data_IF_078900092441
#
_entry.id   IF_078900092441
#
_cell.length_a   1.000
_cell.length_b   1.000
_cell.length_c   1.000
_cell.angle_alpha   90.00
_cell.angle_beta   90.00
_cell.angle_gamma   90.00
#
_symmetry.space_group_name_H-M   'P 1'
#
loop_
_entity.id
_entity.type
_entity.pdbx_description
1 polymer ?
#
# COMPACT_ATOMS: atom_id res chain seq x y z
N UNK A 1 -4.69 -4.95 -25.58
CA UNK A 1 -5.21 -6.07 -25.11
C UNK A 1 -5.32 -6.47 -23.94
N UNK A 2 -6.52 -6.71 -23.04
CA UNK A 2 -6.59 -7.29 -21.63
C UNK A 2 -5.30 -8.48 -21.10
N UNK A 3 -5.01 -7.97 -19.82
CA UNK A 3 -3.77 -8.90 -19.51
C UNK A 3 -4.00 -9.08 -18.20
N UNK A 4 -3.31 -9.75 -17.25
CA UNK A 4 -2.99 -9.94 -15.88
C UNK A 4 -2.20 -8.44 -15.55
N UNK A 5 -2.35 -8.11 -14.18
CA UNK A 5 -1.02 -7.10 -13.94
C UNK A 5 0.12 -7.79 -13.42
N UNK A 6 1.42 -7.00 -14.08
CA UNK A 6 2.77 -7.52 -13.74
C UNK A 6 2.65 -7.25 -11.96
N UNK A 7 2.30 -6.23 -11.89
CA UNK A 7 2.93 -5.78 -10.78
C UNK A 7 1.91 -5.84 -8.72
N UNK A 8 0.93 -6.79 -9.07
CA UNK A 8 -0.30 -7.08 -8.47
C UNK A 8 0.43 -7.53 -7.31
N UNK A 9 0.53 -7.34 -6.04
CA UNK A 9 1.21 -7.57 -4.34
C UNK A 9 0.52 -8.32 -3.90
N UNK A 10 -1.22 -7.73 -3.91
CA UNK A 10 -2.24 -8.19 -2.68
C UNK A 10 -3.23 -8.33 -3.56
N UNK A 11 -4.36 -9.15 -2.96
CA UNK A 11 -5.77 -9.56 -3.36
C UNK A 11 -5.91 -11.00 -4.12
N UNK A 12 -7.01 -10.58 -5.19
CA UNK A 12 -7.20 -12.20 -5.82
C UNK A 12 -6.23 -11.49 -7.34
N UNK A 13 -5.96 -12.34 -7.51
CA UNK A 13 -5.01 -12.32 -8.77
C UNK A 13 -5.58 -13.22 -9.88
N UNK A 14 -5.00 -12.86 -10.75
CA UNK A 14 -5.92 -14.13 -12.02
C UNK A 14 -4.78 -14.85 -12.74
N UNK A 15 -4.71 -15.56 -11.66
CA UNK A 15 -3.48 -16.99 -11.59
C UNK A 15 -4.39 -18.16 -11.53
N UNK A 16 -3.86 -19.31 -12.25
CA UNK A 16 -4.17 -20.25 -11.98
C UNK A 16 -6.07 -20.90 -11.93
N UNK A 17 -6.55 -19.74 -13.14
CA UNK A 17 -7.86 -19.99 -13.07
C UNK A 17 -8.72 -19.18 -11.51
N UNK A 18 -8.19 -18.50 -11.37
CA UNK A 18 -8.52 -17.35 -10.38
C UNK A 18 -9.14 -16.04 -11.15
N UNK A 19 -10.48 -15.73 -10.42
CA UNK A 19 -11.07 -14.72 -10.82
C UNK A 19 -9.98 -13.36 -10.32
N UNK A 20 -9.52 -12.54 -11.41
CA UNK A 20 -8.79 -11.50 -10.83
C UNK A 20 -8.53 -10.28 -11.75
N UNK A 21 -8.13 -8.98 -11.44
CA UNK A 21 -8.12 -7.57 -12.34
C UNK A 21 -6.96 -8.24 -13.41
N UNK A 22 -7.56 -7.03 -14.16
CA UNK A 22 -6.55 -7.19 -16.15
C UNK A 22 -6.38 -5.72 -16.22
N UNK A 23 -5.67 -5.49 -16.93
CA UNK A 23 -5.04 -4.40 -16.95
C UNK A 23 -5.50 -4.39 -19.07
N UNK A 24 -5.49 -2.83 -19.64
CA UNK A 24 -5.53 -2.80 -20.97
C UNK A 24 -3.90 -2.57 -21.47
N UNK A 25 -3.19 -1.81 -20.98
CA UNK A 25 -2.03 -1.51 -21.69
C UNK A 25 -1.98 0.13 -21.68
N UNK A 26 -2.90 1.03 -21.56
CA UNK A 26 -3.67 2.55 -21.58
C UNK A 26 -3.43 3.29 -20.92
N UNK A 27 -3.28 2.15 -19.30
CA UNK A 27 -3.54 3.22 -18.11
C UNK A 27 -5.04 2.57 -17.01
N UNK A 28 -5.03 1.77 -17.47
CA UNK A 28 -6.66 1.26 -16.85
C UNK A 28 -6.82 0.11 -16.45
N UNK A 29 -7.49 0.01 -15.08
CA UNK A 29 -7.20 -1.76 -14.25
C UNK A 29 -8.40 -2.21 -13.93
N UNK A 30 -9.10 -3.29 -14.21
CA UNK A 30 -10.10 -3.76 -14.32
C UNK A 30 -10.12 -4.70 -13.32
N UNK A 31 -10.96 -3.99 -12.39
CA UNK A 31 -11.15 -5.25 -10.97
C UNK A 31 -12.21 -5.77 -11.33
N UNK A 32 -12.53 -6.79 -10.89
CA UNK A 32 -13.38 -7.95 -11.44
C UNK A 32 -14.40 -7.64 -9.91
N UNK A 33 -15.61 -7.31 -10.25
CA UNK A 33 -16.64 -7.07 -8.76
C UNK A 33 -16.83 -8.52 -8.29
N UNK A 34 -16.81 -8.09 -6.51
CA UNK A 34 -16.55 -9.37 -5.64
C UNK A 34 -18.02 -9.39 -5.53
N UNK A 35 -18.38 -10.84 -5.36
CA UNK A 35 -19.64 -11.43 -4.92
C UNK A 35 -19.54 -10.88 -3.16
N UNK A 36 -21.24 -10.85 -2.96
CA UNK A 36 -21.83 -10.90 -1.56
C UNK A 36 -22.03 -9.31 -1.34
N UNK A 37 -22.42 -8.37 -2.56
CA UNK A 37 -22.60 -6.98 -2.63
C UNK A 37 -21.21 -6.21 -2.64
N UNK A 38 -20.13 -6.75 -2.24
CA UNK A 38 -18.84 -6.06 -1.29
C UNK A 38 -18.32 -5.01 -3.15
N UNK A 39 -18.36 -5.95 -4.09
CA UNK A 39 -18.41 -5.49 -5.58
C UNK A 39 -19.05 -3.93 -6.27
N UNK A 40 -20.53 -4.22 -5.12
CA UNK A 40 -21.33 -3.04 -6.13
C UNK A 40 -20.85 -1.77 -4.78
N UNK A 41 -20.85 -2.44 -3.37
CA UNK A 41 -20.54 -1.23 -2.18
C UNK A 41 -19.38 -0.55 -2.63
N UNK A 42 -18.26 -0.67 -3.50
CA UNK A 42 -17.12 -0.25 -3.73
C UNK A 42 -17.55 0.68 -4.83
N UNK A 43 -18.71 -0.07 -6.12
CA UNK A 43 -18.44 1.02 -7.09
C UNK A 43 -19.74 1.88 -6.44
N UNK A 44 -20.25 1.69 -5.69
CA UNK A 44 -21.14 2.99 -4.53
C UNK A 44 -20.03 3.83 -4.03
N UNK A 45 -19.31 3.54 -3.38
CA UNK A 45 -18.04 4.31 -2.84
C UNK A 45 -17.59 5.11 -4.20
N UNK A 46 -17.14 4.48 -4.90
CA UNK A 46 -16.65 5.32 -5.93
C UNK A 46 -17.41 6.37 -6.91
N UNK A 47 -18.72 6.30 -6.89
CA UNK A 47 -19.79 7.01 -7.59
C UNK A 47 -19.78 8.34 -6.63
N UNK A 48 -20.00 8.04 -5.35
CA UNK A 48 -20.19 8.74 -4.62
C UNK A 48 -19.28 9.59 -4.22
N UNK A 49 -17.72 9.33 -3.61
CA UNK A 49 -16.99 9.89 -3.94
C UNK A 49 -16.33 10.55 -4.93
N UNK A 50 -16.72 10.30 -5.96
CA UNK A 50 -16.14 11.12 -7.28
C UNK A 50 -17.20 11.80 -7.07
N UNK A 51 -18.16 11.97 -6.56
CA UNK A 51 -19.33 13.82 -6.86
C UNK A 51 -19.06 14.41 -5.85
N UNK A 52 -18.31 13.74 -4.69
CA UNK A 52 -18.83 14.73 -4.00
C UNK A 52 -18.04 16.04 -3.44
N UNK A 53 -18.44 17.48 -3.39
CA UNK A 53 -17.75 18.52 -3.72
C UNK A 53 -16.77 18.70 -2.17
N UNK A 54 -17.07 18.12 -1.28
CA UNK A 54 -16.40 18.08 0.74
C UNK A 54 -14.75 17.86 0.20
N UNK A 55 -14.78 16.99 -0.42
CA UNK A 55 -13.29 16.34 -0.91
C UNK A 55 -12.05 17.19 -1.10
N UNK A 56 -11.37 17.41 -0.82
CA UNK A 56 -10.33 18.46 -1.41
C UNK A 56 -9.59 17.91 -2.85
N UNK A 57 -9.26 18.72 -3.87
CA UNK A 57 -8.66 18.11 -5.07
C UNK A 57 -7.30 17.32 -4.93
N UNK A 58 -6.49 17.71 -3.92
CA UNK A 58 -5.31 17.35 -3.69
C UNK A 58 -5.32 15.58 -2.58
N UNK A 59 -6.64 15.52 -1.81
CA UNK A 59 -7.21 14.12 -1.15
C UNK A 59 -7.49 13.67 -2.44
N UNK A 60 -8.42 14.10 -3.23
CA UNK A 60 -8.67 13.25 -4.31
C UNK A 60 -7.63 12.46 -5.01
N UNK A 61 -6.41 12.90 -5.39
CA UNK A 61 -5.05 12.21 -5.98
C UNK A 61 -4.58 10.75 -4.82
N UNK A 62 -4.68 10.73 -3.73
CA UNK A 62 -4.53 9.54 -3.18
C UNK A 62 -5.64 8.30 -2.96
N UNK A 63 -6.80 8.69 -4.47
CA UNK A 63 -7.46 7.22 -4.93
C UNK A 63 -7.29 7.26 -6.03
N UNK A 64 -7.65 6.09 -6.49
CA UNK A 64 -7.92 5.38 -8.04
C UNK A 64 -8.79 6.34 -8.83
N UNK A 65 -8.47 6.97 -9.87
CA UNK A 65 -9.71 7.81 -10.98
C UNK A 65 -10.59 6.66 -11.09
N UNK A 66 -12.12 7.24 -11.09
CA UNK A 66 -12.97 5.84 -11.52
C UNK A 66 -13.52 6.35 -12.64
N UNK A 67 -13.66 5.36 -13.64
CA UNK A 67 -14.28 5.39 -15.22
C UNK A 67 -15.75 4.83 -15.19
N UNK A 68 -16.05 4.14 -14.12
CA UNK A 68 -17.09 3.43 -13.96
C UNK A 68 -17.29 2.15 -14.04
N UNK A 69 -18.55 1.41 -14.87
CA UNK A 69 -18.11 -0.01 -14.95
C UNK A 69 -18.11 -0.49 -16.22
N UNK A 70 -17.51 -1.76 -16.27
CA UNK A 70 -17.87 -2.84 -17.88
C UNK A 70 -17.78 -4.10 -17.59
N UNK A 71 -18.96 -4.91 -18.47
CA UNK A 71 -18.53 -6.40 -18.84
C UNK A 71 -17.85 -6.53 -19.50
N UNK A 72 -16.73 -7.19 -18.86
CA UNK A 72 -15.89 -8.13 -19.77
C UNK A 72 -15.98 -9.75 -19.28
N UNK A 73 -14.86 -10.71 -20.38
CA UNK A 73 -14.73 -11.70 -20.19
C UNK A 73 -13.94 -11.83 -18.80
N UNK A 74 -14.56 -12.78 -17.95
CA UNK A 74 -13.73 -13.54 -16.62
C UNK A 74 -12.25 -13.53 -16.50
N UNK A 75 -11.14 -13.04 -16.01
CA UNK A 75 -9.75 -13.65 -16.11
C UNK A 75 -9.70 -15.46 -15.80
N UNK A 76 -10.54 -16.03 -15.29
CA UNK A 76 -10.96 -17.56 -15.19
C UNK A 76 -11.07 -18.44 -16.20
N UNK A 77 -12.04 -17.64 -17.25
CA UNK A 77 -13.04 -18.32 -18.41
C UNK A 77 -13.88 -18.27 -17.80
N UNK A 78 -14.82 -17.87 -17.13
CA UNK A 78 -16.27 -18.35 -16.33
C UNK A 78 -17.08 -17.62 -17.30
N UNK A 79 -16.61 -16.74 -18.48
CA UNK A 79 -17.60 -16.32 -19.31
C UNK A 79 -17.83 -14.80 -18.72
N UNK A 80 -18.74 -14.02 -19.52
CA UNK A 80 -18.74 -12.11 -19.10
C UNK A 80 -18.66 -12.01 -17.39
N UNK A 81 -18.43 -11.29 -17.31
CA UNK A 81 -18.64 -10.67 -15.90
C UNK A 81 -17.92 -8.87 -15.29
N UNK A 82 -18.62 -8.19 -14.64
CA UNK A 82 -18.82 -7.31 -14.29
C UNK A 82 -17.56 -6.89 -13.34
N UNK A 83 -16.76 -5.64 -14.27
CA UNK A 83 -15.33 -4.87 -13.67
C UNK A 83 -15.75 -3.59 -13.47
N UNK A 84 -15.03 -3.01 -12.53
CA UNK A 84 -14.96 -1.59 -12.16
C UNK A 84 -13.66 -1.48 -12.69
N UNK A 85 -13.14 0.10 -13.75
CA UNK A 85 -12.37 0.31 -14.32
C UNK A 85 -12.34 1.43 -13.71
N UNK A 86 -10.66 1.81 -13.40
CA UNK A 86 -9.84 2.13 -12.21
C UNK A 86 -8.29 2.71 -13.22
N UNK A 87 -8.12 3.78 -12.45
CA UNK A 87 -6.58 4.03 -12.74
C UNK A 87 -5.40 2.84 -12.71
N UNK A 88 -5.07 2.59 -13.91
CA UNK A 88 -3.31 1.36 -13.44
C UNK A 88 -2.56 2.55 -12.61
N UNK A 89 -2.84 2.22 -11.42
CA UNK A 89 -2.22 3.06 -10.38
C UNK A 89 -0.40 3.03 -10.72
N UNK A 90 0.38 1.59 -11.47
CA UNK A 90 1.36 1.74 -12.12
C UNK A 90 1.64 1.57 -13.02
N UNK A 91 1.01 1.92 -13.59
CA UNK A 91 1.00 2.44 -15.34
C UNK A 91 2.01 3.70 -15.66
N UNK A 92 3.22 3.28 -16.36
CA UNK A 92 4.53 3.59 -16.98
C UNK A 92 5.84 3.71 -16.27
N UNK A 93 5.20 2.74 -15.16
CA UNK A 93 6.59 2.17 -14.22
C UNK A 93 7.33 1.28 -14.85
N UNK A 94 8.51 1.11 -14.89
CA UNK A 94 9.18 0.08 -15.28
C UNK A 94 9.52 -1.04 -14.71
N UNK A 95 9.93 -0.63 -13.13
CA UNK A 95 10.72 -1.59 -11.82
C UNK A 95 10.18 -1.02 -10.48
N UNK A 96 8.68 -0.99 -10.73
CA UNK A 96 8.22 -0.76 -9.27
C UNK A 96 8.56 -1.42 -8.09
N UNK A 97 9.06 -0.85 -6.80
CA UNK A 97 8.98 -1.30 -5.73
C UNK A 97 7.50 -1.13 -5.01
N UNK A 98 6.57 -2.09 -4.14
CA UNK A 98 5.30 -1.67 -4.00
C UNK A 98 5.11 -2.42 -2.62
N UNK A 99 4.56 -1.82 -1.54
CA UNK A 99 3.72 -2.65 -0.62
C UNK A 99 2.50 -1.93 -0.37
N UNK A 100 1.65 -3.17 0.09
CA UNK A 100 0.45 -2.60 0.38
C UNK A 100 0.24 -3.43 2.09
N UNK A 101 -0.44 -2.34 2.62
CA UNK A 101 -0.37 -2.00 3.95
C UNK A 101 -2.22 -1.71 3.99
N UNK A 102 -2.38 -2.94 5.00
CA UNK A 102 -4.21 -3.00 5.66
C UNK A 102 -3.86 -2.24 6.85
N UNK A 103 -4.79 -1.05 6.94
CA UNK A 103 -5.00 -0.11 7.55
C UNK A 103 -5.97 -0.31 8.40
N UNK A 104 -6.14 -0.07 10.19
CA UNK A 104 -6.84 -0.29 11.40
C UNK A 104 -6.38 -1.31 12.38
N UNK A 105 -6.56 -1.24 13.73
CA UNK A 105 -6.38 -2.11 14.06
C UNK A 105 -8.00 -3.48 14.33
N UNK A 106 -8.86 -3.10 13.79
CA UNK A 106 -9.65 -3.76 13.36
C UNK A 106 -9.93 -3.79 11.69
N UNK A 107 -10.51 -4.92 11.38
CA UNK A 107 -10.71 -4.65 9.89
C UNK A 107 -12.41 -5.27 9.55
N UNK A 108 -12.84 -5.60 10.58
CA UNK A 108 -14.39 -5.60 11.24
C UNK A 108 -15.44 -4.65 11.29
N UNK A 109 -16.44 -4.28 10.98
CA UNK A 109 -17.31 -3.05 11.29
C UNK A 109 -18.55 -3.64 12.03
N UNK A 110 -19.41 -3.03 12.52
CA UNK A 110 -20.78 -2.84 13.50
C UNK A 110 -21.81 -4.30 13.27
N UNK A 111 -21.97 -3.45 11.56
CA UNK A 111 -22.93 -3.87 10.70
C UNK A 111 -22.43 -4.99 9.85
N UNK A 112 -21.53 -5.70 10.22
CA UNK A 112 -21.14 -6.72 10.12
C UNK A 112 -21.64 -7.94 9.67
N UNK A 113 -21.84 -9.20 8.98
CA UNK A 113 -22.45 -10.34 9.53
C UNK A 113 -21.45 -11.10 10.45
N UNK A 114 -21.70 -11.98 11.44
CA UNK A 114 -21.44 -13.01 12.15
C UNK A 114 -20.20 -13.67 11.52
N UNK A 115 -20.18 -14.49 10.36
CA UNK A 115 -19.52 -15.25 9.71
C UNK A 115 -18.31 -14.21 9.44
N UNK A 116 -18.40 -12.99 8.65
CA UNK A 116 -17.31 -12.19 8.43
C UNK A 116 -17.04 -11.66 9.61
N UNK A 117 -17.09 -10.74 10.93
CA UNK A 117 -16.91 -10.74 11.95
C UNK A 117 -16.05 -11.14 12.62
N UNK A 118 -15.82 -12.47 12.68
CA UNK A 118 -15.50 -14.13 13.23
C UNK A 118 -14.01 -14.01 12.69
N UNK A 119 -14.39 -14.22 11.27
CA UNK A 119 -13.36 -14.15 9.89
C UNK A 119 -12.12 -13.23 9.94
N UNK A 120 -12.86 -11.24 10.37
CA UNK A 120 -11.90 -10.54 10.58
C UNK A 120 -11.25 -10.31 11.62
N UNK A 121 -12.14 -11.10 12.77
CA UNK A 121 -11.20 -10.95 14.32
C UNK A 121 -10.33 -11.72 14.41
N UNK A 122 -10.67 -12.98 14.11
CA UNK A 122 -9.40 -14.23 13.82
C UNK A 122 -7.94 -13.56 13.21
N UNK A 123 -8.06 -13.09 12.03
CA UNK A 123 -7.30 -12.32 11.27
C UNK A 123 -6.89 -11.54 11.87
N UNK A 124 -7.14 -10.19 12.17
CA UNK A 124 -6.85 -9.25 12.98
C UNK A 124 -5.53 -9.63 14.48
N UNK A 125 -6.32 -10.79 14.81
CA UNK A 125 -5.63 -11.37 16.44
C UNK A 125 -4.69 -11.99 15.86
N UNK A 126 -4.03 -12.55 14.46
CA UNK A 126 -3.21 -13.29 14.35
C UNK A 126 -1.97 -12.38 13.94
N UNK A 127 -2.47 -11.54 13.06
CA UNK A 127 -1.49 -10.37 12.84
C UNK A 127 -0.73 -9.13 13.59
N UNK A 128 0.11 -8.11 12.46
CA UNK A 128 -0.02 -7.13 13.41
C UNK A 128 -1.23 -5.63 13.79
N UNK A 129 -2.34 -6.30 13.05
CA UNK A 129 -3.12 -5.40 12.84
C UNK A 129 -3.70 -4.86 14.26
N UNK A 130 -3.84 -5.88 15.58
CA UNK A 130 -4.49 -6.11 16.39
C UNK A 130 -3.40 -5.12 17.33
N UNK A 131 -2.26 -5.27 17.15
CA UNK A 131 -0.69 -4.64 17.80
C UNK A 131 -0.42 -3.36 17.88
N UNK A 132 -0.67 -3.49 16.34
CA UNK A 132 -0.22 -2.12 15.76
C UNK A 132 -0.58 -1.24 14.69
N UNK A 133 -1.83 -1.61 14.34
CA UNK A 133 -3.12 -1.04 13.71
C UNK A 133 -3.35 -1.05 12.52
N UNK A 134 -2.22 -1.72 11.85
CA UNK A 134 -1.82 -2.41 10.57
C UNK A 134 -1.32 -3.60 10.12
N UNK A 135 -1.29 -4.21 9.09
CA UNK A 135 -0.40 -4.90 8.37
C UNK A 135 -0.01 -5.46 7.50
N UNK A 136 0.89 -5.97 7.08
CA UNK A 136 1.52 -5.83 5.82
C UNK A 136 0.65 -6.90 4.47
N UNK A 137 -0.16 -6.48 3.92
CA UNK A 137 -0.92 -7.23 3.24
C UNK A 137 0.01 -8.08 1.91
N UNK A 138 0.98 -7.80 1.36
CA UNK A 138 2.01 -7.60 0.62
C UNK A 138 2.98 -7.22 0.06
N UNK A 139 3.62 -7.57 -0.98
CA UNK A 139 4.60 -6.42 -1.21
C UNK A 139 5.94 -7.33 -2.63
N UNK A 140 6.30 -6.39 -3.42
CA UNK A 140 7.52 -7.02 -4.45
C UNK A 140 8.25 -5.96 -4.38
N UNK A 141 9.46 -5.52 -4.48
CA UNK A 141 10.16 -4.95 -4.08
C UNK A 141 11.56 -5.59 -5.36
N UNK A 142 12.06 -4.32 -6.30
CA UNK A 142 12.81 -4.76 -7.07
C UNK A 142 14.62 -4.55 -6.86
N UNK A 143 15.05 -5.90 -6.84
CA UNK A 143 16.66 -5.63 -6.30
C UNK A 143 17.57 -5.25 -7.34
N UNK A 144 17.34 -4.78 -8.42
CA UNK A 144 18.20 -4.44 -9.50
C UNK A 144 18.26 -5.32 -10.44
N UNK A 145 19.38 -4.59 -11.65
CA UNK A 145 19.43 -5.32 -12.82
C UNK A 145 20.12 -6.51 -12.57
N UNK A 146 19.47 -7.56 -13.33
CA UNK A 146 20.11 -9.22 -13.12
C UNK A 146 19.20 -9.88 -11.62
N UNK A 147 19.34 -9.27 -10.59
CA UNK A 147 18.77 -9.65 -9.32
C UNK A 147 17.05 -10.12 -8.82
N UNK A 148 16.27 -9.69 -9.83
CA UNK A 148 14.80 -9.37 -10.55
C UNK A 148 13.76 -8.78 -8.85
N UNK A 149 13.27 -9.64 -8.41
CA UNK A 149 12.09 -8.99 -7.46
C UNK A 149 12.05 -10.28 -6.20
N UNK A 150 12.56 -9.44 -4.98
CA UNK A 150 11.79 -10.14 -3.89
C UNK A 150 10.16 -9.76 -3.10
N UNK A 151 9.42 -10.94 -3.33
CA UNK A 151 8.20 -11.28 -3.56
C UNK A 151 8.01 -12.53 -2.53
N UNK A 152 8.02 -12.05 -1.20
CA UNK A 152 8.57 -13.11 -0.10
C UNK A 152 6.36 -13.60 -0.53
N UNK A 153 5.90 -14.93 -0.12
CA UNK A 153 4.42 -15.34 -0.38
C UNK A 153 3.80 -15.24 0.80
N UNK A 154 2.39 -15.58 0.40
CA UNK A 154 1.50 -14.98 1.33
C UNK A 154 1.59 -15.83 2.91
N UNK A 155 2.40 -16.64 3.08
CA UNK A 155 2.54 -17.15 4.08
C UNK A 155 3.63 -16.33 4.99
N UNK A 156 4.24 -15.96 4.51
CA UNK A 156 6.03 -15.47 4.99
C UNK A 156 5.27 -14.41 5.12
N UNK A 157 4.47 -13.38 4.38
CA UNK A 157 4.05 -11.70 4.75
C UNK A 157 3.07 -12.27 5.96
N UNK A 158 2.28 -13.51 6.32
CA UNK A 158 1.12 -13.21 7.01
C UNK A 158 1.87 -13.46 8.33
N UNK A 159 3.20 -14.07 8.53
CA UNK A 159 4.31 -14.26 9.47
C UNK A 159 4.45 -12.69 9.90
N UNK A 160 4.55 -12.15 9.67
CA UNK A 160 5.10 -10.65 9.74
C UNK A 160 4.19 -9.95 10.82
N UNK A 161 4.34 -10.72 12.13
CA UNK A 161 3.09 -9.87 13.08
C UNK A 161 3.79 -9.06 14.64
N UNK A 162 5.06 -8.98 14.34
CA UNK A 162 5.43 -8.07 15.62
C UNK A 162 5.89 -6.73 14.96
N UNK A 163 6.13 -5.86 15.52
CA UNK A 163 7.13 -4.68 15.30
C UNK A 163 8.26 -4.57 14.51
N UNK A 164 9.35 -6.00 15.33
CA UNK A 164 10.48 -5.97 14.36
C UNK A 164 10.62 -6.55 13.34
N UNK A 165 9.71 -6.99 13.12
CA UNK A 165 9.03 -8.32 11.75
C UNK A 165 8.67 -6.84 10.30
N UNK A 166 7.62 -6.37 11.14
CA UNK A 166 7.32 -5.16 10.04
C UNK A 166 8.16 -3.95 9.85
N UNK A 167 9.07 -3.46 10.81
CA UNK A 167 10.44 -2.66 10.47
C UNK A 167 11.34 -3.63 9.69
N UNK A 168 11.36 -4.83 9.63
CA UNK A 168 12.54 -5.14 9.08
C UNK A 168 12.31 -5.33 7.72
N UNK A 169 10.47 -5.28 7.25
CA UNK A 169 10.28 -5.59 6.04
C UNK A 169 10.45 -4.09 5.59
N UNK A 170 10.02 -3.00 6.19
CA UNK A 170 9.88 -1.56 5.77
C UNK A 170 11.45 -1.50 5.68
N UNK A 171 12.26 -1.36 6.40
CA UNK A 171 13.54 -0.97 6.34
C UNK A 171 14.00 -1.60 4.97
N UNK A 172 13.88 -3.11 4.50
CA UNK A 172 14.42 -4.30 3.32
C UNK A 172 13.48 -3.16 2.45
N UNK A 173 12.42 -2.00 2.11
CA UNK A 173 11.89 -1.89 1.18
C UNK A 173 12.43 -1.01 0.60
N UNK A 174 13.20 0.10 1.24
CA UNK A 174 13.69 0.87 1.21
C UNK A 174 15.40 0.71 1.25
N UNK A 175 15.83 -0.78 0.80
CA UNK A 175 17.38 -1.19 0.74
C UNK A 175 18.09 -1.16 -0.81
N UNK A 176 18.93 -0.59 -0.70
CA UNK A 176 19.71 -1.02 -2.14
C UNK A 176 20.43 -2.54 -2.06
N UNK A 177 20.40 -3.52 -1.08
CA UNK A 177 21.14 -4.58 -0.96
C UNK A 177 20.25 -5.31 -1.79
N UNK A 178 20.40 -6.26 -2.42
CA UNK A 178 20.08 -7.42 -2.86
C UNK A 178 19.84 -8.31 -2.28
N UNK A 179 20.63 -8.44 -0.84
CA UNK A 179 20.99 -9.69 0.26
C UNK A 179 20.04 -9.42 1.26
N UNK A 180 19.86 -10.47 2.55
CA UNK A 180 20.12 -10.08 3.94
C UNK A 180 20.01 -9.10 4.03
N UNK A 181 21.43 -8.33 4.75
CA UNK A 181 21.50 -7.19 4.61
C UNK A 181 20.51 -5.74 4.45
N UNK A 182 20.66 -4.68 5.50
CA UNK A 182 19.57 -3.68 5.44
C UNK A 182 20.13 -2.64 5.46
N UNK A 183 20.49 -1.99 4.51
CA UNK A 183 21.35 -0.77 4.69
C UNK A 183 20.29 0.85 4.67
N UNK A 184 19.14 0.07 4.47
CA UNK A 184 18.32 2.00 3.98
C UNK A 184 18.74 2.64 2.93
N UNK A 185 19.50 2.31 2.46
CA UNK A 185 19.99 3.44 1.57
C UNK A 185 19.17 4.38 0.61
N UNK A 186 17.93 3.93 0.60
CA UNK A 186 16.79 4.56 -0.32
C UNK A 186 15.78 5.62 0.72
N UNK A 187 16.46 5.44 1.81
CA UNK A 187 15.02 5.97 3.01
C UNK A 187 14.89 7.27 3.11
N UNK A 188 16.07 8.14 2.22
CA UNK A 188 16.21 9.54 2.97
C UNK A 188 15.10 9.86 1.27
N UNK A 189 15.21 9.52 0.47
CA UNK A 189 14.86 9.85 -0.89
C UNK A 189 13.07 9.22 -1.18
N UNK A 190 12.85 8.15 -0.67
CA UNK A 190 11.88 7.41 -0.91
C UNK A 190 10.67 8.23 0.96
N UNK A 191 11.19 8.03 2.17
CA UNK A 191 10.16 8.11 2.86
C UNK A 191 10.54 9.76 3.48
N UNK A 192 11.87 10.24 3.20
CA UNK A 192 12.14 11.89 3.28
C UNK A 192 11.49 12.93 2.18
N UNK A 193 11.83 13.87 2.44
CA UNK A 193 12.02 15.26 1.98
C UNK A 193 10.03 15.21 1.86
N UNK A 194 10.15 16.65 1.15
CA UNK A 194 8.64 17.73 0.90
C UNK A 194 7.62 16.48 0.07
N UNK A 195 8.40 15.79 -1.03
CA UNK A 195 7.42 14.53 -1.76
C UNK A 195 7.80 13.46 -1.63
N UNK A 196 8.12 13.03 -0.69
CA UNK A 196 8.43 11.74 0.36
C UNK A 196 7.07 11.17 0.66
N UNK A 197 7.31 9.54 0.88
CA UNK A 197 5.86 9.09 1.49
C UNK A 197 5.54 9.95 3.12
N UNK A 198 6.37 10.34 3.58
CA UNK A 198 6.06 10.77 4.82
C UNK A 198 5.24 11.88 4.77
N UNK A 199 5.42 13.01 3.65
CA UNK A 199 4.80 13.95 3.57
C UNK A 199 3.63 14.10 2.74
N UNK A 200 3.53 12.86 2.52
CA UNK A 200 2.20 12.59 1.39
C UNK A 200 1.22 11.46 2.54
N UNK A 201 1.75 11.03 3.53
CA UNK A 201 0.94 10.29 5.12
C UNK A 201 0.71 11.61 5.79
N UNK A 202 1.12 12.11 6.07
CA UNK A 202 1.39 13.71 6.95
C UNK A 202 -0.28 14.37 6.39
N UNK A 203 -0.26 14.66 4.53
CA UNK A 203 -1.15 15.03 4.30
C UNK A 203 -1.93 14.56 4.31
N UNK A 204 -2.52 12.79 4.09
CA UNK A 204 -3.62 12.18 4.02
C UNK A 204 -3.97 12.26 5.85
N UNK A 205 -2.90 12.21 6.71
CA UNK A 205 -3.28 12.04 7.90
C UNK A 205 -4.03 13.36 8.41
N UNK A 206 -3.68 14.61 8.14
CA UNK A 206 -4.40 16.01 8.41
C UNK A 206 -6.21 15.75 7.82
N UNK A 207 -6.19 15.32 6.74
CA UNK A 207 -7.46 14.65 5.92
C UNK A 207 -8.44 13.79 7.22
N UNK A 208 -7.77 12.90 7.58
CA UNK A 208 -8.22 11.99 8.70
C UNK A 208 -8.67 12.24 9.57
N UNK A 209 -8.02 13.39 10.27
CA UNK A 209 -8.40 14.12 11.42
C UNK A 209 -9.40 14.73 11.51
N UNK A 210 -9.95 15.58 10.56
CA UNK A 210 -11.00 17.12 9.89
C UNK A 210 -12.18 15.92 9.78
N UNK A 211 -11.92 15.39 8.36
CA UNK A 211 -13.44 14.34 8.02
C UNK A 211 -13.89 13.31 8.71
N UNK A 212 -15.58 13.21 8.40
CA UNK A 212 -16.04 12.35 9.56
C UNK A 212 -17.25 11.99 8.64
N UNK A 213 -17.16 12.09 7.46
CA UNK A 213 -18.11 11.52 6.19
C UNK A 213 -17.51 9.85 5.94
N UNK A 214 -16.47 9.57 6.04
CA UNK A 214 -16.38 7.66 5.23
C UNK A 214 -15.40 7.36 6.78
N UNK A 215 -15.57 6.22 7.53
CA UNK A 215 -14.92 4.98 8.00
C UNK A 215 -14.45 4.49 6.68
N UNK A 216 -13.15 3.82 6.73
CA UNK A 216 -12.22 2.36 6.15
C UNK A 216 -12.22 1.68 6.93
N UNK A 217 -13.12 0.63 6.51
CA UNK A 217 -12.84 -0.47 6.89
C UNK A 217 -12.22 -1.56 6.06
N UNK A 218 -11.15 -2.45 6.53
CA UNK A 218 -10.19 -3.58 5.46
C UNK A 218 -9.87 -2.49 4.25
N UNK A 219 -9.58 -1.53 4.27
CA UNK A 219 -8.66 -0.45 3.17
C UNK A 219 -7.49 -0.67 3.27
N UNK A 220 -6.43 -0.63 2.32
CA UNK A 220 -5.24 -0.78 2.59
C UNK A 220 -4.47 1.11 1.93
N UNK A 221 -3.29 1.05 2.44
CA UNK A 221 -2.79 2.15 1.80
C UNK A 221 -1.75 1.47 0.89
N UNK A 222 -1.50 1.85 -0.18
CA UNK A 222 -0.52 0.86 -1.00
C UNK A 222 0.50 2.27 -1.68
N UNK A 223 1.85 1.81 -0.70
CA UNK A 223 2.77 2.68 -1.13
C UNK A 223 3.85 2.03 -2.43
N UNK A 224 4.53 3.18 -2.97
CA UNK A 224 5.07 2.47 -4.24
C UNK A 224 6.76 3.45 -4.27
N UNK A 225 7.80 2.92 -5.25
CA UNK A 225 8.45 4.13 -5.56
C UNK A 225 8.90 3.32 -7.00
N UNK A 226 9.67 3.90 -7.81
CA UNK A 226 10.77 3.61 -8.97
C UNK A 226 12.22 3.41 -8.33
N UNK A 227 12.85 2.49 -7.91
CA UNK A 227 13.91 1.76 -7.52
C UNK A 227 14.80 2.85 -8.70
N UNK A 228 14.87 2.75 -10.04
CA UNK A 228 16.34 3.36 -10.72
C UNK A 228 16.05 4.95 -10.46
N UNK A 229 14.98 5.78 -10.11
CA UNK A 229 14.79 7.22 -9.82
C UNK A 229 15.26 7.69 -8.62
N UNK A 230 15.63 6.31 -7.70
CA UNK A 230 15.58 6.44 -6.26
C UNK A 230 16.89 6.52 -6.50
N UNK A 231 18.19 5.53 -6.99
CA UNK A 231 19.27 5.74 -7.66
C UNK A 231 20.20 6.81 -8.13
N UNK A 232 19.00 7.64 -9.01
CA UNK A 232 19.77 8.78 -9.20
C UNK A 232 19.20 10.27 -8.30
N UNK A 233 19.13 9.85 -7.05
CA UNK A 233 19.03 10.79 -6.32
C UNK A 233 17.70 11.27 -6.97
N UNK A 234 16.71 11.36 -7.81
CA UNK A 234 15.48 11.80 -7.97
C UNK A 234 14.44 11.82 -7.23
N UNK A 235 14.19 12.83 -6.61
CA UNK A 235 12.80 13.27 -5.36
C UNK A 235 11.29 13.13 -6.59
N UNK A 236 10.57 12.40 -6.40
CA UNK A 236 9.44 12.61 -6.63
C UNK A 236 8.68 11.38 -7.47
N UNK A 237 9.60 10.36 -7.56
CA UNK A 237 8.49 8.83 -7.76
C UNK A 237 8.08 8.03 -6.75
N UNK A 238 7.56 8.34 -5.90
CA UNK A 238 7.06 8.01 -4.74
C UNK A 238 5.49 8.00 -5.01
N UNK A 239 4.99 6.82 -4.66
CA UNK A 239 3.32 6.68 -4.93
C UNK A 239 2.62 6.35 -3.42
N UNK A 240 1.63 7.32 -2.89
CA UNK A 240 1.00 6.31 -1.93
C UNK A 240 -0.55 6.70 -2.60
N UNK A 241 -1.22 5.52 -1.97
CA UNK A 241 -2.68 5.46 -2.83
C UNK A 241 -3.56 4.30 -2.04
N UNK A 242 -4.71 4.89 -1.32
CA UNK A 242 -5.82 4.16 -0.95
C UNK A 242 -6.43 3.23 -1.65
N UNK A 243 -6.61 1.75 -1.64
CA UNK A 243 -7.11 1.08 -2.16
C UNK A 243 -8.13 0.07 -1.59
N UNK A 244 -9.00 -0.44 -2.46
CA UNK A 244 -9.83 -1.51 -1.46
C UNK A 244 -10.79 -0.87 -0.79
N UNK A 245 -11.72 -0.30 -1.80
CA UNK A 245 -12.79 0.21 -0.86
C UNK A 245 -14.44 -0.61 -0.77
N UNK A 246 -14.32 -1.56 -0.60
CA UNK A 246 -15.11 -2.30 -0.59
C UNK A 246 -16.03 -2.39 1.03
N UNK A 247 -15.56 -1.78 1.91
CA UNK A 247 -15.94 -1.70 3.53
C UNK A 247 -15.79 -0.23 3.37
N UNK A 248 -16.24 0.23 2.98
CA UNK A 248 -15.94 2.33 3.38
C UNK A 248 -17.37 2.33 3.63
N UNK A 249 -18.02 2.72 4.87
CA UNK A 249 -19.03 3.09 5.70
C UNK A 249 -19.47 5.06 5.75
N UNK A 250 -20.44 5.19 5.78
CA UNK A 250 -20.92 6.33 6.42
C UNK A 250 -20.26 6.57 7.83
N UNK A 251 -19.52 7.35 8.10
CA UNK A 251 -18.92 8.04 9.18
C UNK A 251 -19.96 8.91 10.27
N UNK A 252 -21.12 8.98 9.94
CA UNK A 252 -22.08 9.47 10.74
C UNK A 252 -21.89 10.99 11.37
N UNK A 253 -20.27 11.54 11.18
CA UNK A 253 -20.36 12.47 11.54
C UNK A 253 -19.17 12.66 12.83
N UNK A 254 -18.88 11.04 12.92
CA UNK A 254 -17.52 10.50 13.84
C UNK A 254 -16.08 11.03 12.43
N UNK A 255 -15.03 10.77 13.36
CA UNK A 255 -13.60 10.59 12.82
C UNK A 255 -13.47 9.06 12.68
N UNK A 256 -13.02 8.47 11.71
CA UNK A 256 -12.47 7.17 11.65
C UNK A 256 -11.48 7.03 12.63
N UNK A 257 -11.29 7.04 13.55
CA UNK A 257 -9.79 6.64 14.84
C UNK A 257 -9.66 5.53 14.12
N UNK A 258 -10.34 4.17 13.90
CA UNK A 258 -8.98 3.22 14.07
C UNK A 258 -8.35 2.87 12.22
N UNK A 259 -8.67 3.84 11.22
CA UNK A 259 -8.04 4.09 10.25
C UNK A 259 -6.80 5.32 10.92
N UNK A 260 -7.01 6.27 11.52
CA UNK A 260 -6.28 7.59 11.63
C UNK A 260 -5.31 6.39 12.89
N UNK A 261 -5.48 5.79 13.63
CA UNK A 261 -4.67 5.26 14.27
C UNK A 261 -4.04 4.39 14.07
N UNK A 262 -4.52 3.72 12.79
CA UNK A 262 -3.33 2.67 12.29
C UNK A 262 -2.47 3.55 10.97
N UNK A 263 -3.02 4.98 10.36
CA UNK A 263 -2.15 5.47 9.95
C UNK A 263 -1.24 5.89 10.64
N UNK A 264 -1.54 6.92 11.92
CA UNK A 264 -0.28 7.35 13.09
C UNK A 264 1.03 6.45 13.20
N UNK A 265 0.58 5.02 13.16
CA UNK A 265 1.61 4.28 13.95
C UNK A 265 2.49 3.89 12.55
N UNK A 266 2.13 4.08 11.49
CA UNK A 266 2.65 3.57 10.16
C UNK A 266 3.54 4.58 9.97
N UNK A 267 3.15 5.30 10.27
CA UNK A 267 4.22 7.18 9.88
C UNK A 267 5.50 6.72 11.38
N UNK A 268 4.77 6.84 12.15
CA UNK A 268 5.35 6.30 13.40
C UNK A 268 6.82 5.48 13.05
N UNK A 269 6.72 4.54 12.12
CA UNK A 269 7.51 3.31 11.63
C UNK A 269 8.30 4.09 10.78
N UNK A 270 7.90 4.68 9.94
CA UNK A 270 8.45 5.14 9.05
C UNK A 270 9.76 6.04 9.20
N UNK A 271 8.86 7.22 10.42
CA UNK A 271 9.75 8.54 10.64
C UNK A 271 10.88 7.86 11.29
N UNK A 272 10.89 6.79 12.18
CA UNK A 272 12.16 5.97 13.00
C UNK A 272 13.23 5.79 12.11
N UNK A 273 13.12 4.88 10.72
CA UNK A 273 13.25 4.18 10.00
C UNK A 273 14.31 5.26 9.38
N UNK A 274 13.73 6.32 8.93
CA UNK A 274 14.21 7.46 8.30
C UNK A 274 15.08 8.08 8.80
N UNK A 275 15.09 8.41 10.64
CA UNK A 275 15.91 8.72 11.55
C UNK A 275 17.17 8.06 11.72
N UNK A 276 16.85 6.69 11.97
CA UNK A 276 17.91 6.08 12.26
C UNK A 276 19.32 5.39 10.89
N UNK A 277 18.80 5.91 9.53
CA UNK A 277 18.79 5.95 8.12
C UNK A 277 20.25 7.20 8.28
N UNK A 278 19.31 8.51 8.18
CA UNK A 278 19.98 9.91 8.45
C UNK A 278 21.29 9.45 10.05
N UNK A 279 20.83 8.82 10.80
CA UNK A 279 22.55 8.82 11.92
C UNK A 279 23.56 7.80 11.47
N UNK A 280 23.43 7.11 10.43
CA UNK A 280 24.23 6.15 9.80
C UNK A 280 25.41 6.98 8.71
N UNK A 281 24.86 8.06 8.37
CA UNK A 281 25.08 8.44 6.90
C UNK A 281 26.55 9.87 7.63
N UNK A 282 26.48 9.95 9.44
CA UNK A 282 27.05 10.72 10.00
C UNK A 282 28.29 9.79 10.37
N UNK A 283 28.76 8.85 10.40
CA UNK A 283 30.18 8.49 10.77
C UNK A 283 31.25 7.40 9.21
N UNK A 284 31.44 8.29 8.63
CA UNK A 284 33.02 7.99 7.87
C UNK A 284 34.50 7.96 8.68
N UNK A 285 35.29 7.50 8.35
CA UNK A 285 36.03 6.30 8.90
C UNK A 285 36.81 6.77 10.49
N UNK A 286 37.16 5.42 10.88
CA UNK A 286 38.46 5.75 12.03
C UNK A 286 39.55 6.42 11.46
N UNK A 287 39.35 7.78 11.98
CA UNK A 287 41.11 8.41 11.72
C UNK A 287 42.29 8.02 10.68
N UNK A 288 42.93 8.76 9.79
CA UNK A 288 44.14 8.41 9.51
C UNK A 288 45.23 7.78 10.44
N UNK A 289 45.89 6.82 10.36
CA UNK A 289 46.84 6.34 10.98
C UNK A 289 47.83 7.23 10.93
N UNK A 290 48.07 8.10 11.71
CA UNK A 290 49.58 9.54 11.52
C UNK A 290 50.40 8.52 11.69
N UNK A 291 51.77 8.17 10.57
CA UNK A 291 52.72 7.36 10.91
C UNK A 291 53.66 8.28 12.04
N UNK A 292 54.43 7.95 12.89
CA UNK A 292 55.42 8.03 13.48
C UNK A 292 56.54 6.89 12.77
N UNK A 293 57.57 7.57 12.48
CA UNK A 293 58.82 6.91 12.41
C UNK A 293 59.39 7.09 13.83
N UNK A 294 59.68 5.95 14.49
CA UNK A 294 61.14 5.96 15.07
C UNK A 294 61.52 4.53 15.55
#
# INVERSE_FOLDING_TARGET
MLKPPDHQVAGHQALDGNLGPLIDGSGRFYKPLQSDERGLEEVLFYTSFASNPTVPNHIRLFFPAFHGTVTLPASNGSGPHPHLVLDDLVHGLSHPSLIDLKIGSRTWYPTSSDNYFKKCLNKDRETSSLPLGFRISGLRVYKGEGFGFWKPDKNTVKGCVTAGDVESVLRRFVSSSADSSTDCAFASVVYGGADGILARLLELKAWFEDQTEYHFCSCSVLMGFEREAAEKGREGRVMVRLVDFAHVLDGGGVIDHNFLGGLCSLIKFLKRILTDAGANVGKDPPFPENGRLE
#
